data_IF_599646259641
#
_entry.id   IF_599646259641
#
_cell.length_a   1.000
_cell.length_b   1.000
_cell.length_c   1.000
_cell.angle_alpha   90.00
_cell.angle_beta   90.00
_cell.angle_gamma   90.00
#
_symmetry.space_group_name_H-M   'P 1'
#
loop_
_entity.id
_entity.type
_entity.pdbx_description
1 polymer ?
#
# COMPACT_ATOMS: atom_id res chain seq x y z
N UNK A 1 -24.03 -4.16 22.01
CA UNK A 1 -23.76 -4.87 20.96
C UNK A 1 -22.47 -3.26 20.42
N UNK A 2 -21.33 -3.40 20.32
CA UNK A 2 -20.96 -2.06 19.98
C UNK A 2 -21.18 -1.66 18.61
N UNK A 3 -22.01 -0.39 18.11
CA UNK A 3 -21.81 0.15 17.08
C UNK A 3 -21.06 0.03 16.04
N UNK A 4 -20.85 -0.15 14.59
CA UNK A 4 -20.21 0.23 13.94
C UNK A 4 -19.90 1.54 14.32
N UNK A 5 -18.78 2.41 13.60
CA UNK A 5 -18.61 3.37 13.49
C UNK A 5 -18.17 4.14 14.55
N UNK A 6 -18.31 3.25 15.94
CA UNK A 6 -18.02 4.27 17.13
C UNK A 6 -16.80 4.79 17.23
N UNK A 7 -16.08 5.75 18.16
CA UNK A 7 -14.91 6.49 18.57
C UNK A 7 -14.39 5.09 19.28
N UNK A 8 -12.89 5.06 19.11
CA UNK A 8 -12.11 3.83 19.94
C UNK A 8 -10.91 4.32 20.31
N UNK A 9 -10.74 4.32 21.39
CA UNK A 9 -9.25 4.86 22.14
C UNK A 9 -9.03 3.09 22.26
N UNK A 10 -7.97 2.83 21.63
CA UNK A 10 -6.74 1.64 22.16
C UNK A 10 -5.68 1.81 22.96
N UNK A 11 -5.38 1.31 23.62
CA UNK A 11 -4.37 1.19 24.85
C UNK A 11 -3.57 0.11 25.18
N UNK A 12 -2.11 0.15 24.71
CA UNK A 12 -1.04 -0.65 25.10
C UNK A 12 -0.24 -0.85 25.76
N UNK A 13 -0.55 -1.35 26.96
CA UNK A 13 0.42 -0.73 28.34
C UNK A 13 2.09 -1.66 28.00
N UNK A 14 2.76 -1.05 28.53
CA UNK A 14 4.05 -1.75 28.79
C UNK A 14 4.20 -2.75 29.72
N UNK A 15 5.09 -3.41 28.97
CA UNK A 15 4.95 -5.11 29.73
C UNK A 15 5.41 -5.42 31.48
N UNK A 16 4.57 -5.73 32.36
CA UNK A 16 4.61 -5.83 33.66
C UNK A 16 4.91 -4.55 34.50
N UNK A 17 3.97 -3.62 33.80
CA UNK A 17 3.87 -1.74 34.71
C UNK A 17 2.90 -2.71 35.54
N UNK A 18 2.99 -1.85 36.89
CA UNK A 18 1.56 -2.57 37.82
C UNK A 18 0.62 -1.36 37.58
N UNK A 19 -0.35 -1.90 37.20
CA UNK A 19 -1.68 -0.88 36.51
C UNK A 19 -2.59 -1.17 37.97
N UNK A 20 -2.39 0.01 38.29
CA UNK A 20 -3.68 0.13 39.56
C UNK A 20 -4.83 0.50 39.15
N UNK A 21 -5.56 -0.18 39.68
CA UNK A 21 -7.60 0.07 39.31
C UNK A 21 -7.97 1.47 39.33
N UNK A 22 -7.40 2.17 40.31
CA UNK A 22 -7.53 3.87 40.87
C UNK A 22 -6.72 4.73 40.13
N UNK A 23 -5.76 4.34 39.48
CA UNK A 23 -5.46 5.09 38.33
C UNK A 23 -5.82 5.30 37.25
N UNK A 24 -6.06 4.08 36.69
CA UNK A 24 -6.97 3.93 35.61
C UNK A 24 -8.09 4.44 35.28
N UNK A 25 -9.22 4.58 36.58
CA UNK A 25 -10.21 4.97 36.72
C UNK A 25 -9.84 6.94 36.53
N UNK A 26 -9.21 7.35 37.69
CA UNK A 26 -8.75 8.40 37.39
C UNK A 26 -8.19 9.02 36.04
N UNK A 27 -7.45 8.41 35.31
CA UNK A 27 -7.29 8.82 33.82
C UNK A 27 -8.36 8.89 32.68
N UNK A 28 -9.27 7.58 33.06
CA UNK A 28 -10.31 7.46 32.01
C UNK A 28 -11.68 8.29 32.45
N UNK A 29 -11.40 9.06 33.75
CA UNK A 29 -12.31 10.24 33.86
C UNK A 29 -13.61 9.90 34.83
N UNK A 30 -13.44 8.29 35.71
CA UNK A 30 -14.39 7.83 36.48
C UNK A 30 -14.54 6.34 36.64
N UNK A 31 -15.33 5.92 37.61
CA UNK A 31 -16.04 4.34 37.62
C UNK A 31 -16.48 4.31 36.50
N UNK A 32 -17.46 4.92 35.86
CA UNK A 32 -18.05 5.01 34.31
C UNK A 32 -17.62 4.64 33.25
N UNK A 33 -16.45 5.49 33.14
CA UNK A 33 -16.21 5.23 31.88
C UNK A 33 -15.25 3.88 31.99
N UNK A 34 -14.60 3.80 33.03
CA UNK A 34 -14.28 2.11 33.65
C UNK A 34 -14.72 0.97 33.42
N UNK A 35 -16.41 1.34 33.45
CA UNK A 35 -16.93 0.25 32.94
C UNK A 35 -17.22 -0.12 31.76
N UNK A 36 -16.85 1.14 30.79
CA UNK A 36 -16.75 0.63 29.64
C UNK A 36 -15.59 0.26 28.41
N UNK A 37 -14.62 0.13 29.45
CA UNK A 37 -12.86 -0.83 29.39
C UNK A 37 -13.58 -1.90 28.60
N UNK A 38 -13.72 -2.45 27.80
CA UNK A 38 -13.45 -4.13 27.26
C UNK A 38 -11.66 -4.09 27.59
N UNK A 39 -11.37 -5.41 28.31
CA UNK A 39 -10.21 -6.20 28.61
C UNK A 39 -9.77 -6.74 27.23
N UNK A 40 -9.13 -6.85 26.85
CA UNK A 40 -9.43 -7.75 25.38
C UNK A 40 -8.33 -8.61 25.65
N UNK A 41 -7.35 -8.94 26.98
CA UNK A 41 -6.79 -10.08 27.52
C UNK A 41 -7.86 -11.43 27.98
N UNK A 42 -8.92 -10.41 28.30
CA UNK A 42 -9.87 -11.27 29.37
C UNK A 42 -11.23 -11.88 28.45
N UNK A 43 -10.58 -11.79 27.08
CA UNK A 43 -11.79 -12.16 26.13
C UNK A 43 -11.20 -13.42 25.72
N UNK A 44 -12.00 -14.16 24.55
CA UNK A 44 -11.27 -15.40 23.96
C UNK A 44 -10.31 -14.53 22.72
N UNK A 45 -8.73 -15.24 22.78
CA UNK A 45 -7.94 -14.62 22.16
C UNK A 45 -8.52 -15.08 20.73
N UNK A 46 -9.37 -15.42 20.41
CA UNK A 46 -9.79 -15.89 18.56
C UNK A 46 -10.60 -14.44 18.44
N UNK A 47 -11.57 -13.93 19.71
CA UNK A 47 -11.76 -12.60 19.45
C UNK A 47 -10.56 -11.14 19.02
N UNK A 48 -9.63 -11.31 19.49
CA UNK A 48 -8.79 -10.58 19.40
C UNK A 48 -8.11 -10.38 17.64
N UNK A 49 -7.72 -12.01 17.37
CA UNK A 49 -7.24 -12.31 16.02
C UNK A 49 -8.72 -11.53 14.97
N UNK A 50 -9.95 -11.39 15.34
CA UNK A 50 -10.93 -11.37 14.63
C UNK A 50 -11.06 -9.97 14.33
N UNK A 51 -11.41 -8.95 15.42
CA UNK A 51 -11.66 -8.18 15.79
C UNK A 51 -10.25 -6.90 15.66
N UNK A 52 -9.14 -7.45 16.10
CA UNK A 52 -7.89 -6.01 16.29
C UNK A 52 -6.54 -6.97 16.34
N UNK A 53 -6.19 -8.00 15.29
CA UNK A 53 -5.04 -8.55 15.23
C UNK A 53 -3.76 -7.71 15.13
N UNK A 54 -3.78 -7.32 16.60
CA UNK A 54 -2.16 -7.08 17.42
C UNK A 54 -0.93 -8.31 17.68
N UNK A 55 -1.30 -9.46 17.84
CA UNK A 55 -0.74 -10.58 18.32
C UNK A 55 0.88 -10.65 18.16
N UNK A 56 0.67 -10.43 16.68
CA UNK A 56 2.30 -9.99 16.25
C UNK A 56 2.95 -9.02 16.65
N UNK A 57 2.52 -7.83 17.02
CA UNK A 57 2.89 -6.55 17.73
C UNK A 57 2.95 -6.52 19.44
N UNK A 58 2.19 -7.21 20.06
CA UNK A 58 2.25 -7.27 21.39
C UNK A 58 3.44 -8.03 22.16
N UNK A 59 3.84 -7.62 22.96
CA UNK A 59 5.37 -7.96 24.02
C UNK A 59 4.67 -8.90 25.34
N UNK A 60 4.85 -9.97 25.40
CA UNK A 60 4.54 -10.70 26.16
C UNK A 60 4.71 -9.69 27.79
N UNK A 61 2.98 -10.38 28.54
CA UNK A 61 2.90 -9.41 29.76
C UNK A 61 2.88 -8.02 29.28
N UNK A 62 2.65 -7.60 28.36
CA UNK A 62 1.52 -6.29 27.94
C UNK A 62 0.15 -6.61 28.13
N UNK A 63 -0.55 -5.67 28.89
CA UNK A 63 -2.39 -5.23 28.52
C UNK A 63 -2.48 -4.61 27.50
N UNK A 64 -3.80 -4.82 26.94
CA UNK A 64 -4.79 -4.01 26.12
C UNK A 64 -5.94 -3.99 26.60
N UNK A 65 -6.07 -2.62 26.14
CA UNK A 65 -7.76 -1.80 27.06
C UNK A 65 -8.16 -1.07 26.13
N UNK A 66 -9.66 -1.17 25.21
CA UNK A 66 -9.98 -0.85 24.22
C UNK A 66 -11.08 0.21 25.12
N UNK A 67 -11.36 1.36 25.28
CA UNK A 67 -12.75 2.13 25.32
C UNK A 67 -13.19 2.31 23.96
N UNK A 68 -14.46 2.74 24.09
CA UNK A 68 -15.52 2.33 23.36
C UNK A 68 -16.64 3.38 23.35
N UNK A 69 -16.44 4.90 22.71
CA UNK A 69 -17.38 5.53 22.92
C UNK A 69 -18.50 5.63 22.95
N UNK A 70 -19.59 5.11 23.70
CA UNK A 70 -20.87 4.91 23.74
C UNK A 70 -21.61 4.10 24.62
N UNK A 71 -22.77 3.80 25.24
CA UNK A 71 -23.44 2.93 25.82
C UNK A 71 -23.68 1.48 25.60
N UNK A 72 -23.39 0.44 25.74
CA UNK A 72 -24.23 -0.79 25.06
C UNK A 72 -25.56 -0.63 24.74
N UNK A 73 -26.41 0.19 25.67
CA UNK A 73 -27.70 0.02 25.29
C UNK A 73 -28.05 0.89 25.39
N UNK A 74 -27.91 2.06 24.20
CA UNK A 74 -28.20 3.50 23.59
C UNK A 74 -29.57 4.05 24.19
N UNK A 75 -29.49 4.20 25.54
CA UNK A 75 -29.71 5.21 25.93
C UNK A 75 -30.04 6.34 26.89
N UNK A 76 -28.75 7.01 25.81
CA UNK A 76 -28.40 8.53 26.57
C UNK A 76 -28.91 9.03 24.84
N UNK A 77 -30.31 8.86 25.09
CA UNK A 77 -31.60 9.91 24.00
C UNK A 77 -31.70 10.72 25.42
N UNK A 78 -30.54 11.94 25.61
CA UNK A 78 -31.13 13.22 25.67
C UNK A 78 -30.49 14.35 25.11
N UNK A 79 -30.96 14.98 23.57
CA UNK A 79 -31.24 15.43 22.79
C UNK A 79 -30.97 17.12 23.57
N UNK A 80 -29.88 17.83 23.82
CA UNK A 80 -29.61 18.99 24.00
C UNK A 80 -28.01 19.53 24.67
N UNK A 81 -27.41 18.79 24.50
CA UNK A 81 -25.96 19.25 24.92
C UNK A 81 -25.04 19.08 23.80
N UNK A 82 -24.45 20.51 23.60
CA UNK A 82 -23.21 20.91 22.73
C UNK A 82 -21.56 20.44 23.48
N UNK A 83 -21.99 18.93 24.21
CA UNK A 83 -20.62 18.76 24.62
C UNK A 83 -20.36 17.06 24.26
N UNK A 84 -19.33 17.18 23.50
CA UNK A 84 -18.59 15.70 23.12
C UNK A 84 -18.91 14.92 23.66
N UNK A 85 -20.14 13.97 23.71
CA UNK A 85 -20.10 13.13 23.94
C UNK A 85 -20.53 11.61 22.81
N UNK A 86 -19.52 11.14 21.87
CA UNK A 86 -20.33 10.65 20.46
C UNK A 86 -20.35 9.26 20.83
N UNK A 87 -21.65 9.42 21.45
CA UNK A 87 -22.31 7.50 22.00
C UNK A 87 -22.59 6.76 20.76
N UNK A 88 -22.42 6.77 19.76
CA UNK A 88 -23.28 6.32 18.53
C UNK A 88 -22.02 6.38 17.53
N UNK A 89 -22.75 6.44 16.13
CA UNK A 89 -21.67 6.05 15.10
C UNK A 89 -21.32 7.66 14.65
N UNK A 90 -20.49 7.63 14.27
CA UNK A 90 -19.46 9.27 13.62
C UNK A 90 -20.16 10.04 12.50
N UNK A 91 -20.33 8.90 11.82
CA UNK A 91 -20.77 9.23 10.44
C UNK A 91 -22.06 8.42 10.38
N UNK A 92 -23.04 9.03 9.15
CA UNK A 92 -24.35 8.64 8.97
C UNK A 92 -23.92 7.12 7.95
N UNK A 93 -23.12 7.61 6.79
CA UNK A 93 -22.89 6.45 5.86
C UNK A 93 -20.93 6.05 6.89
N UNK A 94 -20.95 4.76 7.11
CA UNK A 94 -19.84 3.74 7.82
C UNK A 94 -18.76 3.85 6.40
N UNK A 95 -18.92 3.98 5.34
CA UNK A 95 -18.27 4.44 4.15
C UNK A 95 -17.83 5.38 3.48
N UNK A 96 -18.69 6.87 4.29
CA UNK A 96 -17.48 7.78 3.91
C UNK A 96 -16.38 8.01 4.49
N UNK A 97 -15.83 8.78 3.33
CA UNK A 97 -13.78 8.55 3.88
C UNK A 97 -14.00 10.13 5.43
N UNK A 98 -14.67 10.59 5.66
CA UNK A 98 -14.46 11.61 6.61
C UNK A 98 -15.47 11.56 7.57
N UNK A 99 -14.74 11.61 8.76
CA UNK A 99 -15.27 12.31 10.07
C UNK A 99 -15.44 13.33 10.77
N UNK A 100 -17.03 14.01 10.52
CA UNK A 100 -17.48 15.00 10.46
C UNK A 100 -16.87 16.01 11.69
N UNK A 101 -17.08 15.07 12.89
CA UNK A 101 -16.87 15.86 14.19
C UNK A 101 -15.62 15.71 14.69
N UNK A 102 -15.46 16.78 15.58
CA UNK A 102 -13.87 17.79 15.88
C UNK A 102 -14.07 16.23 16.97
N UNK A 103 -12.66 15.87 16.51
CA UNK A 103 -11.95 14.71 17.45
C UNK A 103 -10.89 15.57 18.16
N UNK A 104 -10.38 16.85 18.44
CA UNK A 104 -9.40 17.47 19.11
C UNK A 104 -9.61 17.13 20.58
N UNK A 105 -10.62 17.56 21.24
CA UNK A 105 -11.17 16.37 22.68
C UNK A 105 -10.88 15.03 22.87
N UNK A 106 -10.96 14.49 21.97
CA UNK A 106 -10.80 12.94 21.96
C UNK A 106 -9.31 13.19 21.52
N UNK A 107 -8.32 13.49 20.98
CA UNK A 107 -6.95 13.51 21.12
C UNK A 107 -6.24 14.39 22.29
N UNK A 108 -6.68 15.14 23.20
CA UNK A 108 -5.85 15.71 23.74
C UNK A 108 -6.48 14.50 25.06
N UNK A 109 -7.46 14.16 25.15
CA UNK A 109 -7.62 12.83 26.44
C UNK A 109 -6.96 11.57 26.43
N UNK A 110 -6.33 10.92 24.78
CA UNK A 110 -5.73 10.22 24.84
C UNK A 110 -4.08 10.82 24.84
N UNK A 111 -3.66 12.00 24.87
CA UNK A 111 -2.30 12.02 25.28
C UNK A 111 -2.31 12.44 27.12
N UNK A 112 -3.47 13.34 27.17
CA UNK A 112 -3.84 13.05 28.75
C UNK A 112 -3.39 11.75 29.12
N UNK A 113 -4.32 10.96 28.93
CA UNK A 113 -3.86 9.24 29.97
C UNK A 113 -2.32 8.54 28.92
N UNK A 114 -1.71 8.79 27.78
CA UNK A 114 -0.78 8.20 27.88
C UNK A 114 0.72 9.29 28.46
N UNK A 115 0.69 10.33 29.07
CA UNK A 115 1.07 10.91 29.98
C UNK A 115 1.26 10.54 31.83
N UNK A 116 -0.41 10.28 31.79
CA UNK A 116 -0.77 9.65 33.32
C UNK A 116 -0.22 8.40 33.52
N UNK A 117 -0.50 7.41 32.43
CA UNK A 117 -0.42 5.85 32.60
C UNK A 117 1.10 5.61 31.79
N UNK A 118 1.25 3.95 31.82
CA UNK A 118 2.47 3.63 31.37
C UNK A 118 2.30 2.69 30.34
N UNK A 119 1.36 3.69 29.35
CA UNK A 119 0.60 3.22 28.38
C UNK A 119 2.13 3.29 26.81
N UNK A 120 2.46 2.26 26.34
CA UNK A 120 3.65 2.00 25.17
C UNK A 120 2.88 2.55 23.90
N UNK A 121 1.62 2.63 24.20
CA UNK A 121 1.07 2.96 22.35
C UNK A 121 -0.35 2.83 22.50
N UNK A 122 -1.09 4.44 22.35
CA UNK A 122 -2.39 4.95 22.29
C UNK A 122 -2.70 4.96 21.21
N UNK A 123 -3.93 4.70 20.60
CA UNK A 123 -4.63 5.21 19.31
C UNK A 123 -5.95 5.46 19.40
N UNK A 124 -6.21 6.65 18.30
CA UNK A 124 -7.75 6.67 18.13
C UNK A 124 -8.52 6.44 16.89
N UNK A 125 -9.16 5.70 16.77
CA UNK A 125 -10.03 5.43 15.36
C UNK A 125 -11.37 5.14 15.44
N UNK A 126 -12.18 4.69 14.61
CA UNK A 126 -13.25 4.52 14.50
C UNK A 126 -13.47 3.44 14.27
N UNK A 127 -14.22 1.92 14.74
CA UNK A 127 -15.33 1.00 15.00
C UNK A 127 -14.96 0.25 13.47
N UNK A 128 -14.43 -0.68 13.37
CA UNK A 128 -14.85 -1.42 12.00
C UNK A 128 -14.30 -0.69 10.41
N UNK A 129 -13.37 0.33 10.74
CA UNK A 129 -12.90 1.34 9.64
C UNK A 129 -11.13 1.37 9.50
N UNK A 130 -10.63 1.33 8.68
CA UNK A 130 -9.16 1.43 8.47
C UNK A 130 -8.26 2.69 8.33
N UNK A 131 -7.56 2.59 9.37
CA UNK A 131 -6.75 4.04 9.46
C UNK A 131 -6.63 4.89 11.15
N UNK A 132 -5.61 5.15 11.52
CA UNK A 132 -5.88 5.45 12.59
C UNK A 132 -5.98 7.21 12.76
N UNK A 133 -6.63 7.71 13.54
CA UNK A 133 -6.65 9.68 13.43
C UNK A 133 -5.48 10.13 13.78
N UNK A 134 -5.64 8.88 15.22
CA UNK A 134 -4.13 10.03 16.26
C UNK A 134 -3.35 8.51 17.10
N UNK A 135 -1.97 8.58 16.64
CA UNK A 135 -1.02 7.80 17.73
C UNK A 135 -0.50 8.39 18.51
N UNK A 136 0.14 8.16 19.53
CA UNK A 136 0.43 8.40 20.84
C UNK A 136 1.80 7.10 21.42
N UNK A 137 3.11 7.40 20.93
CA UNK A 137 4.10 6.43 21.39
C UNK A 137 5.11 6.72 21.90
N UNK A 138 5.64 5.58 22.80
CA UNK A 138 7.20 6.32 23.34
C UNK A 138 8.37 5.78 22.49
N UNK A 139 8.06 5.19 21.51
CA UNK A 139 9.10 5.18 20.13
C UNK A 139 8.52 5.10 18.97
N UNK A 140 9.64 5.68 18.28
CA UNK A 140 9.08 5.80 16.30
C UNK A 140 8.68 3.99 15.69
N UNK A 141 9.53 3.27 16.70
CA UNK A 141 9.70 1.51 16.50
C UNK A 141 7.84 1.32 16.59
N UNK A 142 7.41 1.85 17.85
CA UNK A 142 5.83 1.54 18.38
C UNK A 142 4.52 2.19 17.24
N UNK A 143 5.42 3.20 16.62
CA UNK A 143 4.45 3.96 15.30
C UNK A 143 4.77 3.07 14.20
N UNK A 144 5.67 2.65 13.81
CA UNK A 144 6.23 1.76 12.95
C UNK A 144 5.20 0.59 12.78
N UNK A 145 5.66 0.13 14.14
CA UNK A 145 5.09 -1.77 14.39
C UNK A 145 3.51 -1.39 14.02
N UNK A 146 2.64 -0.68 14.43
CA UNK A 146 1.70 -1.21 14.39
C UNK A 146 1.11 -0.87 13.02
N UNK A 147 1.57 0.10 12.34
CA UNK A 147 1.68 0.59 10.68
C UNK A 147 2.01 -0.44 10.38
N UNK A 148 2.83 -1.36 10.26
CA UNK A 148 3.68 -2.34 9.46
C UNK A 148 2.33 -3.69 9.85
N UNK A 149 1.37 -3.87 10.62
CA UNK A 149 0.72 -5.00 10.78
C UNK A 149 0.22 -5.33 10.01
N UNK A 150 -0.78 -4.50 8.92
CA UNK A 150 -1.07 -4.70 7.18
C UNK A 150 -0.20 -5.82 6.19
N UNK A 151 1.29 -5.01 6.39
CA UNK A 151 1.94 -5.48 5.92
C UNK A 151 2.22 -7.03 6.07
N UNK A 152 2.19 -7.58 7.79
CA UNK A 152 2.49 -8.57 8.22
C UNK A 152 1.66 -9.90 8.29
N UNK A 153 0.31 -9.37 8.42
CA UNK A 153 -1.03 -10.01 7.83
C UNK A 153 -1.43 -10.67 6.81
N UNK A 154 -0.93 -9.39 5.55
CA UNK A 154 -1.86 -9.58 4.33
C UNK A 154 -1.00 -10.79 3.60
N UNK A 155 -2.19 -12.30 3.40
CA UNK A 155 -1.59 -13.26 2.82
C UNK A 155 -1.17 -13.35 1.39
N UNK A 156 -1.15 -11.84 0.66
CA UNK A 156 -1.41 -12.05 -0.56
C UNK A 156 0.42 -11.07 -0.79
N UNK A 157 0.97 -10.08 0.15
CA UNK A 157 2.26 -9.48 0.52
C UNK A 157 3.48 -10.30 0.50
N UNK A 158 4.47 -11.03 0.17
CA UNK A 158 5.29 -11.37 0.54
C UNK A 158 6.28 -11.10 1.59
N UNK A 159 7.61 -11.78 1.76
CA UNK A 159 8.14 -10.99 2.78
C UNK A 159 9.46 -9.55 2.09
N UNK A 160 9.12 -9.79 1.12
CA UNK A 160 9.81 -8.50 0.74
C UNK A 160 8.99 -7.11 0.47
N UNK A 161 7.63 -7.42 0.86
CA UNK A 161 6.58 -6.25 0.52
C UNK A 161 6.24 -6.00 -0.56
N UNK A 162 6.49 -7.12 -1.66
CA UNK A 162 5.31 -7.10 -3.10
C UNK A 162 4.45 -8.42 -2.84
N UNK A 163 3.51 -7.06 -3.46
CA UNK A 163 2.04 -8.14 -3.74
C UNK A 163 2.06 -9.35 -4.92
N UNK A 164 1.37 -10.34 -4.22
CA UNK A 164 1.22 -11.90 -5.01
C UNK A 164 -0.49 -11.89 -5.57
N UNK A 165 -0.16 -12.47 -6.86
CA UNK A 165 -1.50 -13.03 -7.40
C UNK A 165 -2.39 -13.65 -6.20
N UNK A 166 -1.20 -14.79 -5.89
CA UNK A 166 -2.25 -15.94 -5.27
C UNK A 166 -1.19 -15.60 -3.37
N UNK A 167 -2.19 -16.37 -2.53
CA UNK A 167 -1.66 -16.10 -0.85
C UNK A 167 -0.46 -17.05 -1.00
N UNK A 168 0.61 -16.46 -0.29
CA UNK A 168 1.53 -16.99 0.61
C UNK A 168 0.98 -18.36 0.78
N UNK A 169 1.67 -19.31 0.50
CA UNK A 169 1.97 -20.84 1.29
C UNK A 169 1.98 -20.71 2.62
N UNK A 170 1.58 -21.17 3.62
CA UNK A 170 1.83 -21.19 5.37
C UNK A 170 3.39 -21.34 5.42
N UNK A 171 4.02 -21.67 4.86
CA UNK A 171 5.81 -21.47 5.77
C UNK A 171 6.17 -20.55 4.68
N UNK A 172 5.88 -19.79 3.69
CA UNK A 172 6.00 -18.30 3.66
C UNK A 172 5.20 -17.53 4.07
N UNK A 173 3.97 -17.37 4.63
CA UNK A 173 3.59 -16.84 5.42
C UNK A 173 4.35 -16.66 7.26
N UNK A 174 4.48 -18.04 7.94
CA UNK A 174 5.07 -18.27 9.10
C UNK A 174 6.65 -17.41 8.99
N UNK A 175 7.41 -17.75 7.64
CA UNK A 175 8.87 -16.87 7.57
C UNK A 175 8.45 -15.14 7.56
N UNK A 176 7.27 -14.82 6.93
CA UNK A 176 7.06 -13.23 6.66
C UNK A 176 6.70 -12.84 8.18
N UNK A 177 6.21 -13.68 9.25
CA UNK A 177 5.53 -13.24 10.60
C UNK A 177 7.38 -13.41 11.29
N UNK A 178 8.01 -14.29 11.05
CA UNK A 178 9.13 -14.35 11.69
C UNK A 178 10.21 -13.12 11.31
N UNK A 179 10.11 -12.61 10.08
CA UNK A 179 10.25 -11.07 9.68
C UNK A 179 10.57 -10.43 10.05
N UNK A 180 8.92 -9.83 10.77
CA UNK A 180 8.72 -9.04 11.50
C UNK A 180 9.49 -7.91 12.30
N UNK A 181 10.03 -8.26 13.39
CA UNK A 181 11.03 -7.59 14.06
C UNK A 181 12.35 -7.41 13.78
N UNK A 182 12.57 -8.25 12.43
CA UNK A 182 14.03 -7.76 12.11
C UNK A 182 13.73 -6.45 10.70
N UNK A 183 11.84 -6.45 10.10
CA UNK A 183 11.66 -5.04 9.48
C UNK A 183 11.78 -4.24 10.20
N UNK A 184 11.11 -4.15 11.37
CA UNK A 184 11.15 -2.83 12.01
C UNK A 184 12.85 -2.25 12.77
N UNK A 185 13.56 -3.07 12.45
CA UNK A 185 15.00 -2.75 12.84
C UNK A 185 15.78 -1.90 11.39
N UNK A 186 15.06 -2.31 10.32
CA UNK A 186 15.80 -1.94 9.10
C UNK A 186 15.82 0.04 9.12
N UNK A 187 14.92 0.67 10.25
CA UNK A 187 14.66 2.01 10.12
C UNK A 187 15.15 2.34 11.82
N UNK A 188 16.05 3.76 11.78
CA UNK A 188 15.95 4.16 13.40
C UNK A 188 14.59 5.45 13.33
N UNK A 189 14.47 5.34 14.50
CA UNK A 189 13.67 6.48 14.93
C UNK A 189 13.74 7.65 14.08
N UNK A 190 14.77 8.36 13.94
CA UNK A 190 14.70 9.45 12.62
C UNK A 190 14.32 9.26 11.28
N UNK A 191 14.76 8.18 10.95
CA UNK A 191 14.48 7.77 9.42
C UNK A 191 13.11 7.25 9.20
N UNK A 192 12.85 6.87 10.16
CA UNK A 192 10.88 6.85 10.55
C UNK A 192 10.27 8.49 10.46
N UNK A 193 10.30 8.88 11.52
CA UNK A 193 9.76 10.26 11.65
C UNK A 193 10.18 11.27 9.82
N UNK A 194 11.37 11.26 10.17
CA UNK A 194 11.89 11.89 8.82
C UNK A 194 11.00 11.74 7.45
N UNK A 195 9.99 10.84 7.20
CA UNK A 195 9.23 9.99 6.49
C UNK A 195 7.72 10.95 6.65
N UNK A 196 7.09 11.59 7.07
CA UNK A 196 5.92 12.16 7.68
C UNK A 196 5.38 12.90 7.30
N UNK A 197 4.93 13.02 5.91
CA UNK A 197 4.77 13.88 5.57
C UNK A 197 2.87 14.18 5.52
N UNK A 198 2.29 15.65 5.07
CA UNK A 198 0.73 15.51 5.34
C UNK A 198 0.50 15.03 6.95
N UNK A 199 0.81 15.29 7.67
CA UNK A 199 0.50 14.85 9.59
C UNK A 199 1.29 15.61 10.23
N UNK A 200 0.62 15.97 11.37
CA UNK A 200 1.03 16.79 12.31
C UNK A 200 2.17 15.55 13.37
N UNK A 201 3.69 16.02 13.94
CA UNK A 201 4.32 15.17 14.39
C UNK A 201 4.52 16.05 15.35
N UNK A 202 4.11 15.75 16.76
CA UNK A 202 4.17 16.69 17.84
C UNK A 202 5.32 15.84 18.93
N UNK A 203 6.42 16.25 19.42
CA UNK A 203 7.03 15.60 20.53
C UNK A 203 6.54 16.25 21.92
N UNK A 204 6.32 15.66 23.06
CA UNK A 204 5.96 16.62 24.57
C UNK A 204 6.47 14.80 25.61
N UNK A 205 7.24 15.46 26.28
CA UNK A 205 8.31 14.27 27.30
C UNK A 205 9.06 13.63 26.13
N UNK A 206 8.32 12.40 26.83
CA UNK A 206 9.03 10.81 25.90
C UNK A 206 7.74 10.49 25.07
N UNK A 207 6.28 11.38 24.84
CA UNK A 207 5.83 11.03 23.75
C UNK A 207 6.26 11.63 22.61
N UNK A 208 5.54 10.96 21.47
CA UNK A 208 5.76 10.93 19.90
C UNK A 208 4.15 10.96 19.56
N UNK A 209 3.54 12.09 19.36
CA UNK A 209 2.06 12.13 19.08
C UNK A 209 2.39 12.40 17.48
N UNK A 210 1.43 11.64 16.76
CA UNK A 210 0.98 11.86 15.30
C UNK A 210 -0.34 11.89 15.22
N UNK A 211 -0.75 13.03 14.23
CA UNK A 211 -2.33 12.83 13.88
C UNK A 211 -2.38 13.31 12.85
N UNK A 212 -3.71 13.17 12.02
CA UNK A 212 -4.51 13.78 10.49
C UNK A 212 -5.39 14.15 10.97
N UNK A 213 -5.68 14.70 11.57
CA UNK A 213 -6.56 15.92 12.18
C UNK A 213 -6.61 16.72 10.86
N UNK A 214 -8.03 17.48 10.75
CA UNK A 214 -7.71 18.65 9.72
C UNK A 214 -8.05 19.69 11.16
N UNK A 215 -7.46 21.00 10.88
CA UNK A 215 -7.33 22.16 11.14
C UNK A 215 -9.00 22.87 12.26
N UNK A 216 -9.91 22.27 11.89
CA UNK A 216 -11.26 22.29 12.33
C UNK A 216 -11.64 20.91 13.74
N UNK A 217 -10.23 19.68 13.19
CA UNK A 217 -10.76 18.48 14.42
C UNK A 217 -11.19 17.74 13.28
N UNK A 218 -11.75 17.53 12.06
CA UNK A 218 -12.78 16.75 11.60
C UNK A 218 -11.30 15.65 10.62
N UNK A 219 -11.72 14.17 10.55
CA UNK A 219 -10.70 13.28 10.24
C UNK A 219 -11.26 12.42 9.01
N UNK A 220 -10.41 12.77 7.92
CA UNK A 220 -10.35 11.89 6.64
C UNK A 220 -9.13 10.95 6.24
N UNK A 221 -9.84 9.39 6.60
CA UNK A 221 -9.52 8.11 6.21
C UNK A 221 -8.45 8.22 5.67
N UNK A 222 -8.39 9.10 4.31
CA UNK A 222 -7.57 9.08 3.35
C UNK A 222 -6.04 9.38 3.77
N UNK A 223 -6.03 10.38 4.65
CA UNK A 223 -4.39 10.59 5.59
C UNK A 223 -4.17 9.91 5.71
N UNK A 224 -5.10 9.04 6.84
CA UNK A 224 -4.81 7.91 7.67
C UNK A 224 -4.18 6.67 6.98
N UNK A 225 -4.32 6.37 5.90
CA UNK A 225 -3.84 5.56 5.00
C UNK A 225 -2.49 5.57 4.28
N UNK A 226 -2.33 7.09 4.17
CA UNK A 226 -1.30 7.64 3.42
C UNK A 226 0.13 7.40 4.92
N UNK A 227 -0.43 8.32 6.34
CA UNK A 227 0.46 7.83 7.11
C UNK A 227 0.62 6.32 7.43
N UNK A 228 -0.10 5.64 7.73
CA UNK A 228 0.30 4.39 7.64
C UNK A 228 1.46 3.69 6.99
N UNK A 229 1.53 3.84 5.42
CA UNK A 229 2.22 3.46 4.43
C UNK A 229 3.54 4.10 4.51
N UNK A 230 3.54 5.67 4.73
CA UNK A 230 4.90 5.96 4.92
C UNK A 230 5.48 5.58 6.42
N UNK A 231 4.97 5.09 7.89
CA UNK A 231 4.90 4.51 8.69
C UNK A 231 5.84 3.24 8.61
N UNK A 232 5.30 3.13 7.70
CA UNK A 232 4.81 1.04 7.51
C UNK A 232 6.75 1.12 6.51
N UNK A 233 7.10 1.82 5.70
CA UNK A 233 7.92 2.48 4.90
C UNK A 233 8.22 0.52 4.29
N UNK A 234 6.92 0.25 3.48
CA UNK A 234 7.30 -1.60 2.74
C UNK A 234 8.08 -1.47 1.49
N UNK A 235 8.27 -0.35 1.14
CA UNK A 235 8.73 0.52 0.06
C UNK A 235 10.28 0.33 0.09
N UNK A 236 10.51 0.42 1.75
CA UNK A 236 12.60 0.62 1.80
C UNK A 236 12.86 -0.68 2.35
N UNK A 237 12.37 -2.18 2.53
CA UNK A 237 12.77 -3.64 2.41
C UNK A 237 14.07 -4.04 2.11
N UNK A 238 15.02 -3.90 2.66
CA UNK A 238 16.03 -4.38 2.41
C UNK A 238 15.40 -5.46 1.68
N UNK A 239 16.25 -5.55 0.38
CA UNK A 239 16.25 -7.10 -0.47
C UNK A 239 17.32 -7.76 -0.11
N UNK A 240 18.26 -7.83 1.17
CA UNK A 240 19.14 -8.55 1.75
C UNK A 240 18.59 -8.32 3.09
N UNK A 241 17.78 -9.53 3.66
CA UNK A 241 17.61 -9.22 4.81
C UNK A 241 18.84 -8.83 5.92
N UNK A 242 18.46 -7.95 6.99
CA UNK A 242 19.80 -7.40 7.53
C UNK A 242 20.89 -6.59 7.16
N UNK A 243 20.54 -5.81 5.86
CA UNK A 243 21.76 -4.93 5.63
C UNK A 243 20.58 -3.40 5.64
N UNK A 244 21.36 -2.65 6.19
CA UNK A 244 21.15 -1.25 6.36
C UNK A 244 20.61 -0.76 5.32
N UNK A 245 19.00 -0.34 5.73
CA UNK A 245 18.89 0.77 4.60
C UNK A 245 19.94 1.91 3.99
N UNK A 246 19.91 2.30 2.98
CA UNK A 246 20.97 3.26 2.49
C UNK A 246 20.10 4.76 2.95
N UNK A 247 20.76 5.85 3.45
CA UNK A 247 20.02 6.96 3.72
C UNK A 247 19.63 7.70 2.59
N UNK A 248 18.52 8.30 3.34
CA UNK A 248 17.33 8.96 2.48
C UNK A 248 18.65 10.34 1.50
N UNK A 249 18.23 10.97 0.81
CA UNK A 249 18.87 11.94 0.09
C UNK A 249 17.77 13.42 0.25
N UNK A 250 17.94 14.29 0.98
CA UNK A 250 17.01 14.80 1.12
C UNK A 250 16.66 15.52 -0.12
N UNK A 251 14.92 15.53 -0.66
CA UNK A 251 14.43 16.02 -1.82
C UNK A 251 14.48 17.39 -1.58
N UNK A 252 14.93 18.46 -2.50
CA UNK A 252 14.76 19.51 -2.26
C UNK A 252 13.26 20.61 -2.46
N UNK A 253 12.99 21.02 -1.42
CA UNK A 253 11.79 22.05 -1.50
C UNK A 253 11.90 23.11 -2.19
N UNK A 254 10.43 22.79 -2.65
CA UNK A 254 10.07 23.88 -3.78
C UNK A 254 10.04 25.15 -3.38
N UNK A 255 10.82 25.99 -3.25
CA UNK A 255 10.44 27.37 -2.80
C UNK A 255 9.93 28.37 -4.04
N UNK A 256 8.68 28.69 -3.69
CA UNK A 256 8.11 29.90 -4.84
C UNK A 256 8.72 30.78 -5.20
N UNK A 257 8.74 31.50 -6.57
CA UNK A 257 9.58 32.28 -6.97
C UNK A 257 8.67 33.77 -6.89
N UNK A 258 9.49 35.03 -6.64
CA UNK A 258 9.53 36.02 -7.62
C UNK A 258 10.43 36.46 -7.92
N UNK A 259 10.31 37.45 -9.06
CA UNK A 259 11.28 37.40 -9.88
C UNK A 259 12.14 38.57 -10.50
N UNK A 260 13.56 38.31 -11.59
CA UNK A 260 13.88 38.90 -12.43
C UNK A 260 15.12 39.72 -11.58
N UNK A 261 16.50 39.28 -11.98
CA UNK A 261 17.10 40.10 -12.98
C UNK A 261 18.48 39.96 -13.30
N UNK A 262 18.93 39.50 -14.48
CA UNK A 262 20.77 39.72 -14.64
C UNK A 262 22.11 38.80 -14.19
N UNK A 263 22.35 38.02 -15.48
CA UNK A 263 23.51 37.38 -15.95
C UNK A 263 24.99 37.89 -15.40
N UNK A 264 25.97 37.18 -15.55
CA UNK A 264 26.25 35.97 -16.01
C UNK A 264 27.55 35.14 -15.35
N UNK A 265 27.24 34.17 -14.76
CA UNK A 265 28.23 33.04 -14.23
C UNK A 265 28.80 31.68 -14.54
N UNK A 266 29.69 31.39 -15.53
CA UNK A 266 30.00 30.26 -16.22
C UNK A 266 29.18 28.87 -15.73
N UNK A 267 28.92 29.08 -17.07
CA UNK A 267 28.28 27.31 -16.83
C UNK A 267 28.71 25.95 -16.49
N UNK A 268 28.25 25.49 -15.47
CA UNK A 268 28.43 24.03 -14.74
C UNK A 268 27.75 23.05 -15.41
N UNK A 269 28.66 22.68 -16.14
CA UNK A 269 27.66 21.10 -16.55
C UNK A 269 26.20 20.93 -15.94
N UNK A 270 25.28 20.51 -16.76
CA UNK A 270 24.02 20.37 -16.41
C UNK A 270 23.56 18.73 -15.83
N UNK A 271 23.15 18.27 -15.21
CA UNK A 271 22.96 17.62 -14.76
C UNK A 271 22.14 16.27 -15.46
N UNK A 272 22.84 15.41 -15.55
CA UNK A 272 22.67 14.56 -16.15
C UNK A 272 21.29 13.78 -16.14
N UNK A 273 20.16 14.01 -16.94
CA UNK A 273 18.98 13.26 -16.32
C UNK A 273 19.41 11.42 -15.92
N UNK A 274 18.57 11.13 -15.38
CA UNK A 274 18.79 9.58 -15.22
C UNK A 274 18.74 8.69 -16.42
N UNK A 275 19.65 8.07 -16.66
CA UNK A 275 19.40 7.07 -17.78
C UNK A 275 18.22 7.03 -18.15
N UNK A 276 17.38 7.15 -19.37
CA UNK A 276 16.37 6.42 -20.00
C UNK A 276 16.82 4.82 -19.66
N UNK A 277 15.96 3.83 -19.30
CA UNK A 277 16.49 2.16 -19.24
C UNK A 277 16.54 2.01 -20.78
N UNK A 278 17.59 1.58 -21.35
CA UNK A 278 18.01 1.40 -22.97
C UNK A 278 17.04 0.62 -23.84
N UNK A 279 17.17 1.22 -24.97
CA UNK A 279 16.70 0.41 -25.95
C UNK A 279 16.10 1.37 -27.20
N UNK A 280 15.43 0.92 -28.30
CA UNK A 280 14.65 1.68 -29.19
C UNK A 280 13.34 1.93 -29.21
N UNK A 281 12.28 2.88 -29.90
CA UNK A 281 11.72 3.32 -29.00
C UNK A 281 10.60 3.10 -29.55
N UNK A 282 9.41 2.53 -29.10
CA UNK A 282 8.31 1.55 -28.95
C UNK A 282 7.35 2.22 -30.90
N UNK A 283 7.48 1.17 -31.68
CA UNK A 283 6.93 1.02 -32.88
C UNK A 283 5.35 1.16 -32.58
N UNK A 284 4.60 1.57 -33.53
CA UNK A 284 2.98 1.18 -33.35
C UNK A 284 2.38 1.16 -35.28
N UNK A 285 1.49 0.37 -35.16
CA UNK A 285 1.00 0.24 -36.26
C UNK A 285 -0.95 0.37 -36.17
N UNK A 286 -1.67 0.20 -37.15
CA UNK A 286 -3.09 -0.05 -36.87
C UNK A 286 -3.40 -1.19 -37.36
N UNK A 287 -4.52 -2.14 -37.06
CA UNK A 287 -5.02 -3.20 -37.27
C UNK A 287 -6.46 -3.60 -36.99
N UNK A 288 -7.08 -3.09 -38.28
CA UNK A 288 -8.58 -2.76 -37.71
C UNK A 288 -9.02 -1.12 -37.34
N UNK A 289 -9.94 -1.62 -36.48
CA UNK A 289 -9.82 -0.33 -35.85
C UNK A 289 -9.06 -0.63 -34.28
N UNK A 290 -7.84 -0.67 -34.12
CA UNK A 290 -7.09 -1.01 -32.59
C UNK A 290 -5.91 -0.28 -33.47
N UNK A 291 -5.14 0.17 -32.36
CA UNK A 291 -4.06 0.40 -32.48
C UNK A 291 -3.08 -0.88 -31.67
N UNK A 292 -1.83 -0.98 -32.18
CA UNK A 292 -1.02 -2.14 -32.36
C UNK A 292 -0.03 -1.40 -31.84
N UNK A 293 0.89 -1.98 -30.32
CA UNK A 293 1.94 -1.07 -29.71
C UNK A 293 3.11 -2.43 -30.11
N UNK A 294 3.99 -2.42 -31.14
CA UNK A 294 5.62 -3.38 -31.42
C UNK A 294 6.05 -2.60 -29.98
N UNK A 295 6.72 -3.93 -29.11
CA UNK A 295 7.88 -3.40 -28.17
C UNK A 295 8.97 -4.31 -28.86
N UNK A 296 10.38 -3.58 -28.72
CA UNK A 296 11.80 -3.66 -29.37
C UNK A 296 11.90 -4.53 -27.91
N UNK A 297 12.96 -5.57 -27.84
CA UNK A 297 13.27 -7.09 -26.76
C UNK A 297 14.08 -6.04 -25.74
N UNK A 298 14.92 -5.08 -26.07
CA UNK A 298 15.59 -4.73 -24.73
C UNK A 298 14.41 -3.91 -24.16
N UNK A 299 13.30 -3.64 -24.68
CA UNK A 299 12.13 -2.61 -23.71
C UNK A 299 10.51 -3.84 -23.26
N UNK A 300 10.96 -4.72 -23.60
CA UNK A 300 9.96 -5.56 -22.89
C UNK A 300 10.67 -6.58 -21.77
N UNK A 301 10.36 -6.23 -20.62
CA UNK A 301 10.42 -7.10 -19.18
C UNK A 301 9.10 -7.70 -18.58
N UNK A 302 9.59 -8.18 -17.40
CA UNK A 302 8.86 -8.29 -16.41
C UNK A 302 7.63 -7.38 -15.95
N UNK A 303 8.15 -6.24 -15.81
CA UNK A 303 7.12 -5.17 -15.18
C UNK A 303 7.10 -4.01 -16.57
N UNK A 304 7.32 -4.15 -17.19
CA UNK A 304 6.72 -3.98 -18.34
C UNK A 304 5.28 -4.92 -18.82
N UNK A 305 5.48 -5.97 -18.95
CA UNK A 305 4.70 -7.22 -19.09
C UNK A 305 3.13 -6.90 -17.51
N UNK A 306 3.74 -6.39 -16.63
CA UNK A 306 2.50 -6.07 -15.23
C UNK A 306 2.54 -4.51 -15.43
N UNK A 307 3.11 -3.98 -15.66
CA UNK A 307 2.34 -2.08 -16.22
C UNK A 307 1.52 -2.40 -17.42
N UNK A 308 1.24 -3.64 -18.45
CA UNK A 308 0.39 -3.83 -19.63
C UNK A 308 -0.92 -4.18 -18.78
N UNK A 309 -0.57 -5.66 -17.99
CA UNK A 309 -1.87 -6.24 -17.34
C UNK A 309 -2.50 -4.94 -16.78
N UNK A 310 -2.31 -3.75 -16.06
CA UNK A 310 -3.15 -2.63 -15.65
C UNK A 310 -3.48 -1.66 -16.36
N UNK A 311 -2.91 -1.42 -17.16
CA UNK A 311 -3.14 -0.53 -18.64
C UNK A 311 -2.26 0.70 -18.16
N UNK A 312 -1.34 0.44 -17.52
CA UNK A 312 -0.31 2.07 -17.08
C UNK A 312 0.14 2.50 -18.20
N UNK A 313 -0.62 3.15 -18.80
CA UNK A 313 0.58 3.18 -20.28
C UNK A 313 1.53 4.25 -20.07
N UNK A 314 0.93 5.35 -18.53
CA UNK A 314 1.89 6.51 -18.40
C UNK A 314 3.36 5.65 -17.80
N UNK A 315 3.47 4.50 -17.60
CA UNK A 315 4.95 3.47 -16.79
C UNK A 315 5.53 3.13 -18.47
N UNK A 316 4.57 2.65 -19.06
CA UNK A 316 5.04 1.78 -20.72
C UNK A 316 5.60 2.91 -21.50
N UNK A 317 4.87 4.11 -21.91
CA UNK A 317 5.57 5.38 -22.71
C UNK A 317 6.47 6.09 -22.45
N UNK A 318 7.20 5.97 -23.28
CA UNK A 318 8.31 7.37 -22.66
C UNK A 318 8.39 8.79 -23.59
N UNK A 319 9.02 9.73 -23.42
CA UNK A 319 8.75 10.55 -24.01
C UNK A 319 9.42 10.33 -25.76
N UNK A 320 10.61 9.80 -25.37
CA UNK A 320 11.06 9.50 -26.55
C UNK A 320 10.65 8.42 -27.86
N UNK A 321 9.22 7.83 -27.18
CA UNK A 321 8.66 7.05 -28.07
C UNK A 321 8.07 7.38 -29.13
N UNK A 322 7.68 9.12 -28.85
CA UNK A 322 7.35 9.92 -30.50
C UNK A 322 6.26 9.69 -30.75
N UNK A 323 5.38 9.08 -30.09
CA UNK A 323 3.45 8.83 -30.35
C UNK A 323 3.10 9.71 -30.45
N UNK A 324 2.16 10.13 -30.93
CA UNK A 324 1.55 11.04 -31.56
C UNK A 324 0.03 11.23 -30.77
N UNK A 325 -0.52 12.34 -30.67
CA UNK A 325 -1.99 12.43 -29.42
C UNK A 325 -2.96 11.44 -29.76
N UNK A 326 -3.42 11.21 -30.99
CA UNK A 326 -4.54 10.34 -31.48
C UNK A 326 -3.90 8.97 -31.12
N UNK A 327 -2.93 8.45 -30.91
CA UNK A 327 -2.42 6.76 -30.86
C UNK A 327 -2.17 7.04 -29.54
N UNK A 328 -2.40 7.69 -28.68
CA UNK A 328 -2.50 7.65 -26.87
C UNK A 328 -3.72 8.60 -26.33
N UNK A 329 -4.44 8.83 -27.52
CA UNK A 329 -6.26 8.60 -26.99
C UNK A 329 -6.61 7.02 -27.48
N UNK A 330 -6.52 6.76 -28.32
CA UNK A 330 -6.56 5.08 -28.46
C UNK A 330 -6.29 4.02 -27.56
N UNK A 331 -5.15 4.54 -26.72
CA UNK A 331 -4.54 3.50 -25.67
C UNK A 331 -5.27 3.95 -24.64
N UNK A 332 -5.61 5.08 -23.87
CA UNK A 332 -6.40 5.73 -22.78
C UNK A 332 -7.65 4.93 -23.10
N UNK A 333 -8.50 4.91 -23.98
CA UNK A 333 -9.87 4.31 -24.25
C UNK A 333 -9.97 2.41 -24.59
N UNK A 334 -8.74 1.85 -24.23
CA UNK A 334 -9.20 1.09 -24.37
C UNK A 334 -8.85 -0.04 -26.07
N UNK A 335 -8.76 0.27 -26.72
CA UNK A 335 -8.57 0.52 -28.30
C UNK A 335 -7.51 -0.45 -28.88
N UNK A 336 -6.19 -0.19 -27.48
CA UNK A 336 -5.08 -0.76 -27.95
C UNK A 336 -4.90 -2.26 -27.23
N UNK A 337 -4.22 -2.64 -28.58
CA UNK A 337 -3.46 -4.15 -28.36
C UNK A 337 -1.70 -4.11 -28.79
N UNK A 338 -1.31 -5.19 -28.05
CA UNK A 338 0.30 -5.13 -28.06
C UNK A 338 0.50 -6.36 -28.71
N UNK A 339 2.17 -6.71 -29.22
CA UNK A 339 3.15 -7.44 -29.11
C UNK A 339 4.23 -6.82 -28.83
N UNK A 340 4.78 -8.37 -27.92
CA UNK A 340 6.17 -8.39 -27.35
C UNK A 340 7.38 -9.53 -27.45
N UNK A 341 8.19 -9.22 -28.09
CA UNK A 341 9.24 -10.56 -28.14
C UNK A 341 8.83 -11.47 -26.74
N UNK A 342 9.05 -12.76 -27.10
CA UNK A 342 9.19 -13.59 -25.84
C UNK A 342 10.48 -15.06 -26.23
N UNK A 343 11.55 -14.59 -25.21
CA UNK A 343 12.78 -15.71 -25.73
C UNK A 343 12.66 -17.14 -25.15
N UNK A 344 11.93 -17.22 -23.87
CA UNK A 344 11.59 -18.39 -23.20
C UNK A 344 10.31 -19.03 -23.59
N UNK A 345 9.52 -20.33 -23.96
CA UNK A 345 8.55 -20.91 -23.59
C UNK A 345 8.10 -21.17 -22.32
N UNK A 346 8.82 -20.80 -21.13
CA UNK A 346 8.82 -21.47 -19.65
C UNK A 346 8.24 -20.22 -19.44
N UNK A 347 8.36 -18.94 -19.89
CA UNK A 347 7.60 -17.46 -19.15
C UNK A 347 6.04 -17.63 -19.51
N UNK A 348 5.64 -18.62 -20.54
CA UNK A 348 3.85 -18.61 -20.25
C UNK A 348 3.37 -19.96 -20.00
N UNK A 349 2.22 -20.03 -20.07
CA UNK A 349 1.77 -21.30 -19.14
C UNK A 349 0.57 -21.78 -19.76
N UNK A 350 0.05 -23.00 -19.79
CA UNK A 350 -1.37 -23.48 -20.07
C UNK A 350 -1.76 -24.37 -18.76
N UNK A 351 -2.97 -24.24 -17.73
CA UNK A 351 -2.87 -24.77 -16.98
C UNK A 351 -2.18 -24.82 -15.52
N UNK A 352 -1.23 -23.47 -15.32
CA UNK A 352 -0.32 -23.62 -14.55
C UNK A 352 1.00 -24.34 -14.48
N UNK A 353 1.28 -24.29 -15.89
CA UNK A 353 2.00 -25.26 -15.87
C UNK A 353 3.01 -24.61 -17.26
N UNK A 354 4.65 -24.04 -16.75
CA UNK A 354 4.96 -23.89 -17.97
C UNK A 354 5.15 -24.50 -19.63
N UNK A 355 5.16 -23.76 -20.37
CA UNK A 355 5.17 -24.15 -21.64
C UNK A 355 6.37 -25.09 -21.89
N UNK A 356 5.97 -26.10 -22.26
CA UNK A 356 7.43 -26.91 -22.96
C UNK A 356 7.30 -26.98 -24.92
N UNK A 357 8.41 -27.11 -25.38
CA UNK A 357 8.62 -27.28 -26.94
C UNK A 357 7.53 -28.40 -27.10
N UNK A 358 7.37 -29.78 -26.54
CA UNK A 358 6.52 -30.39 -27.04
C UNK A 358 4.97 -29.84 -26.81
N UNK A 359 4.97 -29.11 -25.33
CA UNK A 359 3.09 -28.65 -25.63
C UNK A 359 3.01 -27.74 -26.76
N UNK A 360 4.07 -26.77 -27.16
CA UNK A 360 3.95 -25.90 -28.00
C UNK A 360 3.60 -26.93 -29.51
N UNK A 361 4.22 -27.76 -30.27
CA UNK A 361 4.47 -28.34 -30.52
C UNK A 361 3.37 -29.27 -30.94
N UNK A 362 2.63 -29.60 -30.06
CA UNK A 362 1.15 -30.59 -29.77
C UNK A 362 0.08 -29.76 -30.38
N UNK A 363 -0.13 -28.31 -29.00
CA UNK A 363 -1.30 -27.46 -28.74
C UNK A 363 -1.19 -26.03 -29.73
N UNK A 364 -0.64 -25.45 -30.48
CA UNK A 364 -0.53 -24.67 -31.68
C UNK A 364 -1.17 -25.27 -32.95
N UNK A 365 -1.77 -23.91 -33.09
CA UNK A 365 -2.81 -24.12 -34.54
C UNK A 365 -1.56 -23.11 -35.61
N UNK A 366 -1.84 -23.73 -37.29
CA UNK A 366 -1.35 -22.94 -38.01
C UNK A 366 -2.40 -22.13 -38.23
N UNK A 367 -1.85 -20.55 -38.48
CA UNK A 367 -2.30 -19.85 -38.77
C UNK A 367 -2.47 -18.81 -40.00
N UNK A 368 -1.37 -19.00 -40.82
CA UNK A 368 -0.91 -18.96 -42.05
C UNK A 368 0.34 -18.71 -42.92
N UNK A 369 0.70 -18.76 -43.95
CA UNK A 369 2.26 -18.91 -44.10
C UNK A 369 3.55 -19.14 -43.12
N UNK A 370 3.36 -20.25 -42.40
CA UNK A 370 4.01 -21.21 -41.28
C UNK A 370 3.74 -20.43 -40.31
N UNK A 371 3.24 -19.30 -40.14
CA UNK A 371 2.98 -18.78 -38.08
C UNK A 371 2.60 -20.06 -37.90
N UNK A 372 2.64 -20.09 -36.53
CA UNK A 372 1.91 -21.13 -35.52
C UNK A 372 1.27 -20.20 -34.12
N UNK A 373 0.11 -20.22 -33.62
CA UNK A 373 0.14 -19.81 -32.74
C UNK A 373 -0.60 -20.70 -31.60
N UNK A 374 -0.75 -20.47 -30.26
CA UNK A 374 -1.28 -20.63 -29.29
C UNK A 374 -1.31 -20.24 -28.38
N UNK A 375 -2.85 -20.49 -27.60
CA UNK A 375 -3.68 -19.31 -26.57
C UNK A 375 -3.09 -20.04 -25.24
N UNK A 376 -2.20 -19.00 -24.73
CA UNK A 376 -1.10 -19.29 -23.43
C UNK A 376 -1.57 -18.20 -22.41
N UNK A 377 -1.24 -18.51 -20.98
CA UNK A 377 -1.44 -17.47 -20.11
C UNK A 377 0.19 -16.61 -19.81
N UNK A 378 -0.17 -15.54 -19.58
CA UNK A 378 1.38 -14.76 -19.10
C UNK A 378 0.73 -14.28 -17.73
N UNK A 379 1.53 -15.02 -16.78
CA UNK A 379 1.43 -15.26 -14.71
C UNK A 379 1.06 -13.72 -14.61
N UNK A 380 1.21 -12.62 -15.10
CA UNK A 380 1.03 -10.72 -14.72
C UNK A 380 0.10 -10.65 -15.30
N UNK A 381 -0.08 -10.76 -16.61
CA UNK A 381 -1.19 -10.32 -17.95
C UNK A 381 -2.57 -10.88 -17.70
N UNK A 382 -2.65 -12.10 -18.17
CA UNK A 382 -3.67 -12.39 -18.27
C UNK A 382 -3.03 -13.71 -19.69
N UNK A 383 -4.54 -13.80 -20.16
CA UNK A 383 -5.04 -14.55 -21.56
C UNK A 383 -3.85 -13.75 -22.84
N UNK A 384 -3.43 -14.62 -23.38
CA UNK A 384 -2.65 -13.68 -24.66
C UNK A 384 -2.53 -15.05 -25.93
N UNK A 385 -2.31 -14.52 -26.79
CA UNK A 385 -1.77 -15.70 -27.92
C UNK A 385 -0.08 -15.59 -27.93
N UNK A 386 0.67 -16.86 -28.14
CA UNK A 386 1.68 -17.03 -28.05
C UNK A 386 2.01 -17.13 -29.81
N UNK A 387 2.92 -16.82 -30.50
CA UNK A 387 2.90 -16.74 -31.92
C UNK A 387 4.15 -16.89 -32.14
N UNK A 388 4.74 -18.27 -33.27
CA UNK A 388 5.77 -18.37 -33.49
C UNK A 388 5.80 -18.24 -35.17
N UNK A 389 6.89 -17.18 -35.25
CA UNK A 389 6.99 -16.79 -36.86
C UNK A 389 8.15 -17.05 -37.30
N UNK A 390 8.18 -17.71 -38.17
CA UNK A 390 9.18 -18.65 -38.75
C UNK A 390 10.23 -17.89 -39.87
N UNK A 391 11.81 -17.83 -38.70
CA UNK A 391 12.69 -17.21 -39.12
C UNK A 391 12.69 -15.32 -38.54
N UNK A 392 12.17 -15.31 -37.55
CA UNK A 392 11.83 -14.36 -37.34
C UNK A 392 11.97 -14.09 -35.50
N UNK A 393 11.27 -15.31 -35.43
CA UNK A 393 11.16 -16.16 -33.62
C UNK A 393 9.79 -15.68 -32.94
N UNK A 394 9.47 -15.93 -31.29
CA UNK A 394 8.30 -16.19 -30.42
C UNK A 394 8.10 -14.73 -30.01
N UNK A 395 6.60 -14.57 -30.36
CA UNK A 395 6.18 -13.42 -29.82
C UNK A 395 4.80 -13.87 -28.69
N UNK A 396 4.51 -12.78 -27.56
CA UNK A 396 2.89 -12.62 -27.06
C UNK A 396 2.61 -11.88 -27.53
N UNK A 397 1.13 -12.09 -27.92
CA UNK A 397 0.15 -10.63 -28.22
C UNK A 397 -1.05 -10.88 -27.71
N UNK A 398 -1.23 -9.32 -27.18
CA UNK A 398 -3.20 -9.20 -26.58
C UNK A 398 -4.02 -9.91 -28.02
N UNK A 399 -3.68 -9.77 -29.32
CA UNK A 399 -4.39 -10.14 -30.06
C UNK A 399 -4.60 -11.49 -30.92
N UNK A 400 -5.92 -12.06 -30.47
CA UNK A 400 -6.46 -13.55 -30.79
C UNK A 400 -6.77 -13.60 -32.08
N UNK A 401 -7.73 -12.69 -32.70
CA UNK A 401 -7.89 -12.45 -34.03
C UNK A 401 -6.40 -11.96 -34.98
N UNK A 402 -6.95 -12.34 -36.54
CA UNK A 402 -5.74 -11.30 -37.15
C UNK A 402 -3.99 -11.69 -36.76
N UNK A 403 -3.62 -12.89 -36.83
CA UNK A 403 -2.49 -13.25 -36.11
C UNK A 403 -1.66 -13.74 -37.35
N UNK A 404 -1.12 -13.00 -38.75
CA UNK A 404 -1.03 -13.01 -39.79
C UNK A 404 -0.99 -11.43 -40.12
N UNK A 405 -1.37 -10.59 -39.51
CA UNK A 405 -0.96 -9.13 -39.67
C UNK A 405 -0.27 -9.06 -38.60
N UNK A 406 -0.32 -9.51 -37.47
CA UNK A 406 0.70 -9.58 -36.07
C UNK A 406 1.87 -10.14 -36.96
N UNK A 407 2.12 -11.54 -37.39
CA UNK A 407 3.16 -11.62 -37.91
C UNK A 407 4.16 -11.02 -39.07
N UNK A 408 3.32 -9.98 -39.93
CA UNK A 408 3.84 -9.23 -41.10
C UNK A 408 4.17 -8.07 -40.07
N UNK A 409 3.68 -7.48 -39.36
CA UNK A 409 4.43 -6.35 -38.49
C UNK A 409 5.60 -6.82 -37.37
N UNK A 410 6.02 -7.67 -37.22
CA UNK A 410 7.22 -8.51 -36.73
C UNK A 410 8.47 -8.95 -37.33
N UNK A 411 7.96 -9.05 -38.87
CA UNK A 411 9.06 -9.55 -39.92
C UNK A 411 9.53 -7.76 -40.54
N UNK A 412 8.25 -6.97 -40.17
CA UNK A 412 8.80 -5.54 -40.87
C UNK A 412 9.55 -4.56 -39.95
#
# INVERSE_FOLDING_TARGET
MFSVDSLVTDLIFNGGAALERQALENALGGADALARVVDVDAIDPRMEMQMFPSMPFRRRGERRLLVIAGSPDGEDGEEGGEGGGAGGPLRADPNDPIVPVDLRPARDALIAMCEALPIRLGRLFTLGTWGDAVLVARSARDLRAICLLPWALDPTIDVDGRRRANRLSQPEFEAKIMAYEKRLEELDDEAILARIDGARVERRGDLIIVDVLEADGTWDQRKSLVLEEQLAAVDRFSLFPGAPASPATPAPARVAAPAASAEPATAAPAPVAAPEPAGPPLRTATIGDRVVIVFPAERFDLDVAAALGKRDWSTIMRRSDNLDGRVRDHLHHGQAAWIAPLEFLSEVFIDGKPVTRAMFEQGARDVASGVRGMDVHLPRFGPVTLVDVPGTGRFVTSMTEALDQVASLVRA
#
